data_IF_632928402711
#
_entry.id   IF_632928402711
#
_cell.length_a   1.000
_cell.length_b   1.000
_cell.length_c   1.000
_cell.angle_alpha   90.00
_cell.angle_beta   90.00
_cell.angle_gamma   90.00
#
_symmetry.space_group_name_H-M   'P 1'
#
loop_
_entity.id
_entity.type
_entity.pdbx_description
1 polymer ?
#
# COMPACT_ATOMS: atom_id res chain seq x y z
N UNK A 1 8.46 3.91 -25.46
CA UNK A 1 9.56 4.03 -24.08
C UNK A 1 10.97 4.50 -23.83
N UNK A 2 11.51 4.91 -23.39
CA UNK A 2 12.70 5.17 -23.01
C UNK A 2 13.54 3.80 -22.60
N UNK A 3 14.45 3.42 -23.05
CA UNK A 3 15.24 2.36 -22.16
C UNK A 3 16.03 3.28 -20.87
N UNK A 4 15.77 2.79 -19.67
CA UNK A 4 15.90 3.23 -18.50
C UNK A 4 17.62 3.16 -17.97
N UNK A 5 17.71 4.47 -18.03
CA UNK A 5 19.47 4.48 -17.59
C UNK A 5 20.09 4.14 -15.81
N UNK A 6 18.89 3.27 -15.35
CA UNK A 6 19.19 3.38 -13.82
C UNK A 6 19.59 1.70 -13.80
N UNK A 7 20.58 1.21 -12.62
CA UNK A 7 20.96 -0.37 -12.47
C UNK A 7 19.75 -0.50 -11.72
N UNK A 8 19.28 -1.73 -12.34
CA UNK A 8 18.05 -2.37 -11.27
C UNK A 8 16.87 -2.10 -11.94
N UNK A 9 15.79 -2.40 -10.54
CA UNK A 9 14.45 -2.37 -10.39
C UNK A 9 14.08 -0.90 -9.89
N UNK A 10 12.78 -0.51 -10.13
CA UNK A 10 12.17 0.69 -9.37
C UNK A 10 12.04 0.30 -8.35
N UNK A 11 11.95 1.29 -6.95
CA UNK A 11 12.10 1.56 -5.75
C UNK A 11 10.47 1.11 -5.34
N UNK A 12 10.09 0.23 -4.31
CA UNK A 12 8.41 0.15 -4.14
C UNK A 12 8.34 0.17 -3.27
N UNK A 13 6.68 0.90 -2.65
CA UNK A 13 6.79 1.15 -1.60
C UNK A 13 5.87 0.55 -1.30
N UNK A 14 6.49 -0.20 0.40
CA UNK A 14 5.49 -1.18 1.18
C UNK A 14 4.54 -0.22 2.25
N UNK A 15 3.34 -1.01 2.04
CA UNK A 15 1.89 -0.12 2.96
C UNK A 15 1.62 -1.65 3.74
N UNK A 16 1.85 -0.95 5.14
CA UNK A 16 1.55 -2.00 6.10
C UNK A 16 0.39 -1.35 7.20
N UNK A 17 -0.45 -2.36 6.96
CA UNK A 17 -1.94 -1.94 7.99
C UNK A 17 -1.38 -2.64 9.35
N UNK A 18 -1.66 -1.87 10.24
CA UNK A 18 -0.99 -2.24 11.41
C UNK A 18 -2.47 -1.95 12.31
N UNK A 19 -2.85 -3.12 12.98
CA UNK A 19 -4.37 -3.18 13.60
C UNK A 19 -4.32 -4.24 15.08
N UNK A 20 -4.79 -3.48 16.35
CA UNK A 20 -5.69 -4.51 17.58
C UNK A 20 -5.34 -6.08 17.52
N UNK A 21 -4.37 -6.76 17.63
CA UNK A 21 -4.11 -7.90 17.90
C UNK A 21 -5.32 -8.91 18.72
N UNK A 22 -5.93 -8.08 19.73
CA UNK A 22 -6.73 -8.73 20.12
C UNK A 22 -7.93 -8.99 19.69
N UNK A 23 -8.34 -10.65 19.88
CA UNK A 23 -9.67 -11.85 19.43
C UNK A 23 -9.91 -11.92 20.54
N UNK A 24 -11.44 -12.86 20.51
CA UNK A 24 -12.31 -13.53 21.33
C UNK A 24 -13.75 -12.80 20.86
N UNK A 25 -14.43 -13.06 22.69
CA UNK A 25 -15.98 -12.14 22.39
C UNK A 25 -16.06 -11.25 21.84
N UNK A 26 -15.49 -10.17 22.10
CA UNK A 26 -15.80 -9.07 21.71
C UNK A 26 -15.10 -8.80 20.18
N UNK A 27 -14.57 -9.38 19.76
CA UNK A 27 -14.06 -9.66 18.13
C UNK A 27 -13.91 -8.36 17.78
N UNK A 28 -12.49 -7.50 18.44
CA UNK A 28 -12.06 -6.30 18.32
C UNK A 28 -11.28 -6.50 17.12
N UNK A 29 -10.53 -7.38 16.51
CA UNK A 29 -9.65 -7.11 15.67
C UNK A 29 -10.41 -7.26 14.15
N UNK A 30 -11.57 -8.46 14.14
CA UNK A 30 -12.59 -9.03 13.18
C UNK A 30 -13.26 -7.81 12.68
N UNK A 31 -13.43 -6.75 13.88
CA UNK A 31 -14.33 -5.58 13.75
C UNK A 31 -13.60 -4.70 13.29
N UNK A 32 -12.16 -4.55 12.55
CA UNK A 32 -11.51 -3.61 12.84
C UNK A 32 -10.61 -3.81 10.92
N UNK A 33 -10.61 -5.54 10.77
CA UNK A 33 -9.78 -5.70 9.32
C UNK A 33 -10.42 -5.00 8.32
N UNK A 34 -11.50 -5.02 8.10
CA UNK A 34 -12.26 -5.15 6.64
C UNK A 34 -11.66 -3.28 6.31
N UNK A 35 -11.87 -2.25 7.16
CA UNK A 35 -11.88 -1.16 7.83
C UNK A 35 -9.94 -0.74 7.45
N UNK A 36 -9.17 -1.63 8.52
CA UNK A 36 -8.06 -1.11 7.87
C UNK A 36 -7.05 -1.53 6.84
N UNK A 37 -7.13 -3.17 6.15
CA UNK A 37 -7.06 -3.25 4.96
C UNK A 37 -7.63 -2.05 3.71
N UNK A 38 -8.63 -1.59 4.04
CA UNK A 38 -9.23 -0.94 3.23
C UNK A 38 -8.75 0.91 3.35
N UNK A 39 -8.54 1.66 3.90
CA UNK A 39 -7.33 2.21 4.13
C UNK A 39 -5.56 2.18 3.62
N UNK A 40 -5.43 1.14 4.13
CA UNK A 40 -3.93 0.37 3.22
C UNK A 40 -4.18 0.79 1.65
N UNK A 41 -4.96 0.11 1.08
CA UNK A 41 -5.82 -0.07 -0.42
C UNK A 41 -5.50 1.41 -0.87
N UNK A 42 -6.95 2.19 0.14
CA UNK A 42 -7.05 4.04 -0.48
C UNK A 42 -5.49 4.26 -0.46
N UNK A 43 -4.85 4.11 0.14
CA UNK A 43 -3.18 5.00 0.54
C UNK A 43 -2.30 4.06 -0.92
N UNK A 44 -2.83 3.18 -1.38
CA UNK A 44 -1.79 2.18 -2.26
C UNK A 44 -2.38 3.31 -3.60
N UNK A 45 -3.96 3.29 -3.80
CA UNK A 45 -4.72 4.06 -4.92
C UNK A 45 -3.71 5.25 -5.21
N UNK A 46 -4.30 6.39 -3.95
CA UNK A 46 -3.70 7.53 -3.87
C UNK A 46 -1.85 8.00 -4.51
N UNK A 47 -1.21 6.91 -4.12
CA UNK A 47 0.31 6.30 -4.56
C UNK A 47 0.02 6.49 -5.83
N UNK A 48 -0.25 5.35 -6.15
CA UNK A 48 -0.33 5.17 -8.05
C UNK A 48 -1.02 6.15 -8.94
N UNK A 49 -1.95 7.35 -8.53
CA UNK A 49 -3.06 7.99 -9.22
C UNK A 49 -1.74 9.69 -9.06
N UNK A 50 -1.12 9.40 -8.18
CA UNK A 50 -0.14 11.24 -8.15
C UNK A 50 0.97 11.12 -8.42
N UNK A 51 1.98 9.65 -8.24
CA UNK A 51 3.19 9.85 -8.18
C UNK A 51 3.73 8.43 -9.25
N UNK A 52 4.48 9.01 -10.42
CA UNK A 52 5.34 8.35 -11.01
C UNK A 52 6.67 8.01 -11.38
N UNK A 53 7.13 6.88 -11.30
CA UNK A 53 8.72 7.04 -11.62
C UNK A 53 9.08 8.01 -12.69
N UNK A 54 10.30 8.03 -12.66
CA UNK A 54 11.60 8.98 -13.63
C UNK A 54 11.46 8.59 -15.09
N UNK A 55 10.66 7.90 -15.24
CA UNK A 55 10.08 7.03 -16.79
C UNK A 55 8.55 7.59 -17.32
N UNK A 56 7.95 7.75 -16.34
CA UNK A 56 6.59 8.47 -16.50
C UNK A 56 5.82 7.02 -16.21
N UNK A 57 6.07 5.32 -15.40
CA UNK A 57 5.01 4.92 -15.33
C UNK A 57 4.59 4.68 -13.79
N UNK A 58 3.32 4.54 -13.38
CA UNK A 58 2.82 4.56 -12.29
C UNK A 58 3.85 3.92 -10.96
#
# INVERSE_FOLDING_TARGET
MAVSRLIGSYPVIGIRPVIDGRRGYLKVRESLEDQTMNMAKAAAELFQSNICYSNGDP
#
